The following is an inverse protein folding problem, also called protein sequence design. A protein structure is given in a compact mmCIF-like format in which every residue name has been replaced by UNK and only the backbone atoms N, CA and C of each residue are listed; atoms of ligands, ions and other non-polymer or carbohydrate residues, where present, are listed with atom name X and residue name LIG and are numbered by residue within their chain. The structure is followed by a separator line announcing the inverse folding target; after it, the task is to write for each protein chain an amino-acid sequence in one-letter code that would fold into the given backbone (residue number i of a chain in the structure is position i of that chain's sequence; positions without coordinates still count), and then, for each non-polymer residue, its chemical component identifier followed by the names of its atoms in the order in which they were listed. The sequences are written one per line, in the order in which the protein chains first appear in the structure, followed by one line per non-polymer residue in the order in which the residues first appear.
data_IF_419830408448
#
_entry.id   IF_419830408448
#
_cell.length_a   1.000
_cell.length_b   1.000
_cell.length_c   1.000
_cell.angle_alpha   90.00
_cell.angle_beta   90.00
_cell.angle_gamma   90.00
#
_symmetry.space_group_name_H-M   'P 1'
#
loop_
_entity.id
_entity.type
_entity.pdbx_description
1 polymer ?
#
# COMPACT_ATOMS: atom_id res chain seq x y z
N UNK A 1 -25.67 -4.23 44.93
CA UNK A 1 -24.88 -5.53 43.71
C UNK A 1 -25.14 -5.13 42.24
N UNK A 2 -25.82 -4.13 42.23
CA UNK A 2 -26.36 -3.00 40.86
C UNK A 2 -24.72 -2.39 40.30
N UNK A 3 -23.94 -2.07 41.34
CA UNK A 3 -22.43 -1.54 41.31
C UNK A 3 -21.59 -3.33 41.10
N UNK A 4 -21.77 -4.12 41.54
CA UNK A 4 -20.91 -5.38 41.07
C UNK A 4 -21.49 -5.50 39.74
N UNK A 5 -22.59 -5.53 39.16
CA UNK A 5 -23.37 -6.15 37.88
C UNK A 5 -22.32 -4.85 37.12
N UNK A 6 -22.32 -3.69 37.38
CA UNK A 6 -21.87 -2.75 35.98
C UNK A 6 -20.23 -2.77 36.06
N UNK A 7 -19.48 -3.53 37.42
CA UNK A 7 -18.08 -3.99 37.29
C UNK A 7 -18.11 -4.58 36.65
N UNK A 8 -18.73 -6.34 36.75
CA UNK A 8 -18.98 -6.89 35.86
C UNK A 8 -18.38 -6.53 34.19
N UNK A 9 -19.56 -6.02 33.93
CA UNK A 9 -20.00 -5.51 32.63
C UNK A 9 -18.53 -4.99 32.25
N UNK A 10 -18.40 -4.07 32.63
CA UNK A 10 -17.24 -3.40 32.27
C UNK A 10 -15.92 -4.26 32.14
N UNK A 11 -15.48 -5.17 32.78
CA UNK A 11 -14.32 -5.87 32.62
C UNK A 11 -14.82 -6.92 31.19
N UNK A 12 -15.80 -7.13 31.43
CA UNK A 12 -16.37 -8.07 30.14
C UNK A 12 -16.18 -7.07 28.92
N UNK A 13 -16.70 -5.91 28.57
CA UNK A 13 -16.66 -5.09 27.46
C UNK A 13 -14.71 -4.84 27.22
N UNK A 14 -14.11 -4.55 28.47
CA UNK A 14 -12.51 -4.40 28.53
C UNK A 14 -11.94 -5.81 27.48
N UNK A 15 -12.03 -6.86 27.89
CA UNK A 15 -11.80 -8.00 27.66
C UNK A 15 -11.93 -8.19 26.04
N UNK A 16 -13.75 -8.09 25.98
CA UNK A 16 -14.28 -8.06 24.34
C UNK A 16 -13.59 -7.07 23.66
N UNK A 17 -12.92 -6.05 23.91
CA UNK A 17 -12.33 -4.44 23.20
C UNK A 17 -10.53 -5.17 22.91
N UNK A 18 -9.81 -6.25 24.05
CA UNK A 18 -8.76 -6.58 23.87
C UNK A 18 -8.65 -7.80 22.87
N UNK A 19 -9.78 -8.54 22.89
CA UNK A 19 -9.68 -9.70 22.11
C UNK A 19 -9.70 -9.51 20.92
N UNK A 20 -10.82 -7.97 20.57
CA UNK A 20 -10.74 -7.48 19.44
C UNK A 20 -9.40 -6.94 18.29
N UNK A 21 -8.58 -5.94 19.21
CA UNK A 21 -7.53 -5.65 19.00
C UNK A 21 -6.58 -6.35 18.72
N UNK A 22 -6.42 -7.25 19.64
CA UNK A 22 -5.35 -8.78 19.29
C UNK A 22 -5.72 -9.21 17.69
N UNK A 23 -6.97 -8.99 17.67
CA UNK A 23 -7.14 -9.82 16.32
C UNK A 23 -6.98 -8.97 14.94
N UNK A 24 -7.03 -7.39 15.34
CA UNK A 24 -7.45 -6.44 14.10
C UNK A 24 -5.73 -6.33 14.08
N UNK A 25 -5.23 -6.29 14.81
CA UNK A 25 -3.89 -6.53 15.02
C UNK A 25 -2.84 -7.29 14.39
N UNK A 26 -3.67 -8.74 14.57
CA UNK A 26 -2.81 -9.92 13.69
C UNK A 26 -3.16 -10.01 12.65
N UNK A 27 -4.17 -9.30 11.83
CA UNK A 27 -4.69 -8.75 10.75
C UNK A 27 -3.46 -8.17 9.81
N UNK A 28 -3.41 -7.02 10.67
CA UNK A 28 -2.51 -5.64 10.02
C UNK A 28 -1.54 -6.43 9.95
N UNK A 29 -0.27 -7.27 10.94
CA UNK A 29 0.72 -7.45 10.72
C UNK A 29 0.98 -8.64 9.24
N UNK A 30 -0.15 -9.45 9.65
CA UNK A 30 -0.53 -10.53 8.38
C UNK A 30 -0.32 -9.93 6.55
N UNK A 31 -0.94 -8.75 6.55
CA UNK A 31 -1.30 -7.82 5.34
C UNK A 31 0.11 -6.94 5.18
N UNK A 32 0.43 -6.50 6.07
CA UNK A 32 2.02 -6.16 5.95
C UNK A 32 3.09 -6.99 5.26
N UNK A 33 3.07 -8.17 6.05
CA UNK A 33 4.19 -9.57 5.62
C UNK A 33 4.11 -9.81 4.60
N UNK A 34 2.18 -10.27 4.14
CA UNK A 34 2.48 -11.00 2.70
C UNK A 34 1.90 -10.05 1.65
N UNK A 35 1.65 -8.47 1.72
CA UNK A 35 1.01 -7.96 0.94
C UNK A 35 1.80 -6.73 0.36
N UNK A 36 2.24 -6.16 1.48
CA UNK A 36 2.88 -4.88 1.38
C UNK A 36 4.47 -4.81 1.34
N UNK A 37 5.11 -6.04 2.00
CA UNK A 37 6.57 -5.82 1.62
C UNK A 37 6.80 -6.99 0.38
N UNK A 38 6.38 -7.89 0.02
CA UNK A 38 6.69 -8.53 -1.45
C UNK A 38 6.03 -7.55 -2.33
N UNK A 39 5.32 -6.04 -2.25
CA UNK A 39 4.88 -5.08 -2.72
C UNK A 39 6.06 -4.00 -3.40
N UNK A 40 6.78 -3.72 -2.14
CA UNK A 40 7.57 -2.95 -2.23
C UNK A 40 8.89 -3.47 -2.19
N UNK A 41 9.44 -4.88 -2.22
CA UNK A 41 10.26 -5.28 -3.21
C UNK A 41 10.37 -5.77 -4.36
N UNK A 42 9.05 -5.91 -5.05
CA UNK A 42 8.61 -5.66 -6.79
C UNK A 42 9.52 -4.21 -7.22
N UNK A 43 8.63 -3.20 -6.57
CA UNK A 43 9.27 -2.11 -6.76
C UNK A 43 10.93 -1.38 -6.87
N UNK A 44 11.20 -2.07 -5.86
CA UNK A 44 12.86 -1.97 -5.37
C UNK A 44 13.24 -2.91 -5.98
N UNK A 45 13.11 -4.05 -6.33
CA UNK A 45 14.12 -5.09 -8.06
C UNK A 45 14.13 -4.26 -9.01
N UNK A 46 12.92 -3.66 -9.35
CA UNK A 46 12.64 -2.97 -10.50
C UNK A 46 12.96 -1.37 -10.53
N UNK A 47 13.21 -1.14 -9.55
CA UNK A 47 13.93 0.81 -9.94
C UNK A 47 15.34 0.41 -9.34
N UNK A 48 16.18 -0.60 -8.49
CA UNK A 48 17.29 -0.69 -8.34
C UNK A 48 17.51 -0.05 -6.98
N UNK A 49 16.57 0.19 -6.28
CA UNK A 49 17.45 1.65 -5.28
C UNK A 49 17.55 0.77 -4.26
N UNK A 50 17.49 1.66 -2.92
CA UNK A 50 16.80 1.40 -1.46
C UNK A 50 15.52 0.94 -1.45
N UNK A 51 15.64 0.54 0.02
CA UNK A 51 14.09 0.36 0.65
C UNK A 51 13.35 1.18 0.86
N UNK A 52 13.88 2.26 1.37
CA UNK A 52 13.33 3.12 1.54
C UNK A 52 12.82 4.36 0.50
N UNK A 53 13.80 4.48 -0.29
CA UNK A 53 13.51 4.62 -1.49
C UNK A 53 12.34 3.91 -2.77
N UNK A 54 12.04 2.39 -2.98
CA UNK A 54 11.06 1.73 -3.10
C UNK A 54 9.87 2.47 -1.96
N UNK A 55 9.79 2.05 -0.52
CA UNK A 55 8.68 2.46 -0.08
C UNK A 55 8.42 4.16 -0.65
N UNK A 56 8.87 4.87 -0.90
CA UNK A 56 7.97 6.04 -1.27
C UNK A 56 7.61 6.07 -2.52
N UNK A 57 8.20 5.39 -3.32
CA UNK A 57 7.75 5.09 -4.91
C UNK A 57 6.53 4.49 -4.46
N UNK A 58 6.44 3.35 -3.98
CA UNK A 58 5.17 2.38 -3.90
C UNK A 58 3.95 3.07 -3.30
N UNK A 59 4.55 3.79 -2.17
CA UNK A 59 3.02 3.99 -1.29
C UNK A 59 2.40 5.64 -2.41
N UNK A 60 3.39 6.11 -2.83
CA UNK A 60 2.96 6.97 -4.10
C UNK A 60 1.90 6.46 -4.84
N UNK A 61 2.77 5.55 -5.96
CA UNK A 61 1.98 4.55 -6.28
C UNK A 61 0.08 4.12 -5.66
N UNK A 62 0.29 3.40 -4.48
CA UNK A 62 -0.76 2.91 -3.64
C UNK A 62 -1.67 4.20 -3.41
N UNK A 63 -1.40 5.52 -3.12
CA UNK A 63 -2.19 6.32 -3.86
C UNK A 63 -2.91 6.60 -4.33
N UNK A 64 -2.55 6.01 -5.76
CA UNK A 64 -3.45 6.62 -6.62
C UNK A 64 -3.76 4.98 -7.36
N UNK A 65 -3.82 4.79 -5.96
CA UNK A 65 -5.16 3.29 -6.62
C UNK A 65 -4.13 2.01 -7.30
N UNK A 66 -2.95 2.45 -7.47
CA UNK A 66 -1.98 1.38 -8.13
C UNK A 66 -2.14 -0.27 -7.39
N UNK A 67 -2.58 -1.18 -8.30
CA UNK A 67 -2.86 -2.39 -7.18
C UNK A 67 -1.69 -3.03 -6.73
N UNK A 68 -1.70 -3.63 -5.47
CA UNK A 68 -0.30 -4.32 -5.02
C UNK A 68 0.26 -5.54 -5.38
N UNK A 69 -0.73 -6.07 -6.07
CA UNK A 69 -0.14 -7.28 -7.23
C UNK A 69 0.26 -7.20 -7.82
N UNK A 70 0.19 -6.13 -8.49
CA UNK A 70 1.01 -5.53 -9.75
C UNK A 70 2.32 -5.73 -9.94
N UNK A 71 2.74 -6.62 -11.26
CA UNK A 71 4.07 -6.63 -11.61
C UNK A 71 4.31 -5.27 -13.16
N UNK A 72 6.19 -4.84 -11.86
CA UNK A 72 6.68 -3.76 -12.99
C UNK A 72 7.53 -4.45 -13.82
N UNK A 73 7.75 -3.44 -14.62
CA UNK A 73 8.83 -3.58 -15.56
C UNK A 73 9.29 -1.93 -16.15
N UNK A 74 10.94 -2.17 -15.99
CA UNK A 74 11.59 -1.15 -16.73
C UNK A 74 11.33 -0.84 -18.34
N UNK A 75 11.29 0.34 -18.52
CA UNK A 75 10.88 0.46 -19.94
C UNK A 75 12.32 1.15 -20.45
N UNK A 76 12.55 2.65 -19.68
CA UNK A 76 13.95 3.33 -19.97
C UNK A 76 13.88 3.84 -18.31
N UNK A 77 15.44 4.72 -18.48
CA UNK A 77 16.27 4.73 -17.55
C UNK A 77 15.71 5.65 -16.38
N UNK A 78 13.82 6.14 -16.60
CA UNK A 78 13.04 7.11 -15.72
C UNK A 78 12.11 6.62 -15.98
N UNK A 79 11.21 5.70 -16.69
CA UNK A 79 10.17 5.04 -16.82
C UNK A 79 10.04 3.57 -16.51
N UNK A 80 8.82 3.63 -16.26
CA UNK A 80 8.42 2.30 -15.68
C UNK A 80 7.04 1.76 -15.72
N UNK A 81 6.49 0.41 -16.10
CA UNK A 81 5.40 0.18 -16.57
C UNK A 81 4.67 -0.84 -15.58
N UNK A 82 3.92 -0.76 -15.30
CA UNK A 82 2.97 -2.36 -14.13
C UNK A 82 2.25 -2.50 -15.02
N UNK A 83 1.33 -4.02 -15.13
CA UNK A 83 0.22 -4.88 -15.43
C UNK A 83 -0.15 -5.28 -13.97
N UNK A 84 -1.98 -4.99 -13.88
CA UNK A 84 -1.94 -5.15 -12.84
C UNK A 84 -2.86 -6.89 -13.05
N UNK A 85 -3.28 -7.68 -12.21
CA UNK A 85 -3.68 -8.73 -11.94
C UNK A 85 -4.81 -9.01 -13.05
N UNK A 86 -5.84 -7.74 -13.77
CA UNK A 86 -6.75 -7.59 -14.33
C UNK A 86 -6.50 -7.76 -15.93
N UNK A 87 -5.08 -7.28 -15.97
CA UNK A 87 -4.65 -7.22 -17.18
C UNK A 87 -4.38 -5.54 -18.02
N UNK A 88 -4.87 -4.88 -17.05
CA UNK A 88 -4.79 -3.08 -17.21
C UNK A 88 -3.15 -2.40 -17.23
N UNK A 89 -3.15 -2.00 -17.74
CA UNK A 89 -1.27 -1.54 -18.30
C UNK A 89 -1.61 -0.18 -17.88
N UNK A 90 -0.66 0.19 -17.13
CA UNK A 90 -0.12 1.81 -16.73
C UNK A 90 1.54 1.95 -16.76
N UNK A 91 1.68 3.34 -17.01
CA UNK A 91 3.47 3.94 -17.07
C UNK A 91 3.40 5.03 -15.97
N UNK A 92 4.69 4.90 -15.16
CA UNK A 92 4.85 5.76 -14.43
C UNK A 92 5.91 6.50 -14.79
N UNK A 93 6.58 7.86 -14.48
CA UNK A 93 7.93 7.99 -14.40
C UNK A 93 8.37 8.70 -12.99
N UNK A 94 9.78 8.95 -12.83
CA UNK A 94 9.97 9.31 -11.49
C UNK A 94 11.47 10.22 -11.74
N UNK A 95 11.51 11.30 -11.44
CA UNK A 95 12.59 12.34 -10.97
C UNK A 95 13.56 11.67 -10.29
N UNK A 96 14.87 11.94 -10.04
CA UNK A 96 16.18 11.53 -9.40
C UNK A 96 15.75 12.06 -8.04
N UNK A 97 15.02 11.82 -7.11
CA UNK A 97 14.69 12.13 -6.07
C UNK A 97 13.76 11.39 -5.60
N UNK A 98 13.48 10.46 -6.61
CA UNK A 98 12.18 9.43 -6.46
C UNK A 98 10.87 9.81 -6.28
N UNK A 99 10.61 10.79 -7.35
CA UNK A 99 8.94 11.86 -7.16
C UNK A 99 8.81 11.27 -8.37
N UNK A 100 7.07 10.87 -8.11
CA UNK A 100 6.33 10.99 -9.46
C UNK A 100 5.88 11.90 -10.30
N UNK A 101 6.19 11.97 -11.43
CA UNK A 101 6.12 13.00 -12.40
C UNK A 101 4.84 12.93 -13.10
N UNK A 102 5.15 11.36 -13.36
CA UNK A 102 3.90 10.96 -14.23
C UNK A 102 3.35 9.43 -14.03
N UNK A 103 1.55 9.35 -14.24
CA UNK A 103 0.85 8.33 -13.80
C UNK A 103 0.08 7.98 -14.91
N UNK A 104 0.21 7.34 -15.80
CA UNK A 104 -1.05 6.58 -16.81
C UNK A 104 -1.52 5.54 -16.39
N UNK A 105 -2.43 5.43 -16.07
CA UNK A 105 -3.19 3.66 -15.68
C UNK A 105 -4.63 3.53 -16.73
N UNK A 106 -4.41 2.60 -17.45
CA UNK A 106 -5.18 2.37 -18.65
C UNK A 106 -5.55 3.91 -19.17
N UNK A 107 -5.07 4.53 -19.94
CA UNK A 107 -5.07 6.03 -20.70
C UNK A 107 -5.44 6.57 -19.89
N UNK A 108 -6.11 6.71 -18.71
CA UNK A 108 -6.12 8.32 -17.62
C UNK A 108 -4.82 8.45 -16.60
N UNK A 109 -4.44 9.60 -17.17
CA UNK A 109 -3.82 10.25 -16.32
C UNK A 109 -4.27 10.82 -14.76
N UNK A 110 -3.82 10.10 -13.66
CA UNK A 110 -4.46 9.91 -12.58
C UNK A 110 -3.45 10.51 -11.70
N UNK A 111 -2.40 11.34 -11.77
CA UNK A 111 -1.69 12.90 -11.73
C UNK A 111 -2.81 14.23 -11.44
N UNK A 112 -3.09 13.83 -12.72
CA UNK A 112 -4.29 15.27 -12.85
C UNK A 112 -5.41 15.63 -12.35
N UNK A 113 -5.74 13.87 -12.24
CA UNK A 113 -7.35 13.83 -11.63
C UNK A 113 -7.45 14.44 -10.11
N UNK A 114 -5.86 14.33 -9.19
CA UNK A 114 -6.14 15.15 -7.80
C UNK A 114 -5.24 16.27 -8.14
N UNK A 115 -5.11 16.50 -8.49
CA UNK A 115 -5.00 18.26 -8.84
C UNK A 115 -6.28 19.44 -8.39
N UNK A 116 -7.30 18.74 -8.69
CA UNK A 116 -8.97 19.49 -8.74
C UNK A 116 -9.30 19.94 -7.25
#
# INVERSE_FOLDING_TARGET
MKENLALLLAILYLIYRFKTYKKTNKIIEDRIENVHKPYFKRVRDVLGCSEEEAEKVGLALDRYFVPLESKFSKIDDSTYSFVDVGGLKGTFSIDQNYNLLTLVYNDVDLLALHQV
#
